data_IF_619537087557
#
_entry.id   IF_619537087557
#
_cell.length_a   1.000
_cell.length_b   1.000
_cell.length_c   1.000
_cell.angle_alpha   90.00
_cell.angle_beta   90.00
_cell.angle_gamma   90.00
#
_symmetry.space_group_name_H-M   'P 1'
#
loop_
_entity.id
_entity.type
_entity.pdbx_description
1 polymer ?
#
# COMPACT_ATOMS: atom_id res chain seq x y z
N UNK A 1 -6.65 48.72 44.12
CA UNK A 1 -5.66 47.14 43.92
C UNK A 1 -6.57 46.26 42.78
N UNK A 2 -6.05 46.35 42.03
CA UNK A 2 -6.81 45.21 40.83
C UNK A 2 -5.89 43.91 40.57
N UNK A 3 -6.42 43.04 40.93
CA UNK A 3 -5.17 41.87 40.89
C UNK A 3 -5.50 40.85 39.55
N UNK A 4 -4.65 40.75 38.71
CA UNK A 4 -4.78 39.82 37.49
C UNK A 4 -4.88 38.53 37.37
N UNK A 5 -5.61 37.55 37.19
CA UNK A 5 -5.47 36.14 37.08
C UNK A 5 -4.95 35.98 35.55
N UNK A 6 -3.41 35.40 35.25
CA UNK A 6 -2.94 34.73 34.46
C UNK A 6 -3.13 33.44 34.32
N UNK A 7 -4.01 33.12 33.16
CA UNK A 7 -3.96 32.13 33.03
C UNK A 7 -2.85 31.40 31.84
N UNK A 8 -2.47 30.14 32.64
CA UNK A 8 -1.36 29.45 31.99
C UNK A 8 -1.68 28.52 30.91
N UNK A 9 -1.09 28.69 29.40
CA UNK A 9 -1.93 27.84 28.25
C UNK A 9 -0.93 26.59 28.27
N UNK A 10 -1.49 25.78 29.08
CA UNK A 10 -0.23 24.11 28.79
C UNK A 10 -0.26 23.98 27.22
N UNK A 11 0.69 23.69 26.52
CA UNK A 11 0.76 23.69 25.37
C UNK A 11 0.68 21.70 24.78
N UNK A 12 0.04 21.18 24.72
CA UNK A 12 -0.01 20.17 23.65
C UNK A 12 1.48 19.92 22.89
N UNK A 13 2.59 19.45 23.35
CA UNK A 13 3.76 19.21 22.00
C UNK A 13 3.51 18.28 21.27
N UNK A 14 2.61 17.89 20.14
CA UNK A 14 2.62 16.69 19.45
C UNK A 14 3.99 16.31 18.76
N UNK A 15 4.73 15.64 19.12
CA UNK A 15 5.63 15.36 18.67
C UNK A 15 5.40 14.73 17.36
N UNK A 16 5.74 15.10 16.36
CA UNK A 16 5.71 14.60 14.72
C UNK A 16 6.65 13.62 14.50
N UNK A 17 6.40 12.23 14.95
CA UNK A 17 7.71 11.25 14.85
C UNK A 17 7.51 11.13 13.18
N UNK A 18 8.46 11.36 12.69
CA UNK A 18 8.91 11.31 11.63
C UNK A 18 8.89 9.46 11.27
N UNK A 19 8.48 8.91 10.36
CA UNK A 19 8.41 7.78 9.80
C UNK A 19 9.74 6.85 10.01
N UNK A 20 9.88 6.15 10.21
CA UNK A 20 11.02 5.76 10.48
C UNK A 20 11.46 5.18 8.75
N UNK A 21 12.84 5.56 8.52
CA UNK A 21 12.60 5.52 6.99
C UNK A 21 12.72 4.21 6.22
N UNK A 22 12.90 3.81 4.95
CA UNK A 22 12.28 2.85 4.14
C UNK A 22 13.62 1.63 4.47
N UNK A 23 14.47 2.16 5.15
CA UNK A 23 15.48 0.65 5.83
C UNK A 23 15.16 -0.05 6.65
N UNK A 24 13.97 0.35 7.12
CA UNK A 24 13.76 -0.27 9.02
C UNK A 24 12.40 -1.18 8.62
N UNK A 25 12.13 -1.21 6.92
CA UNK A 25 10.59 -1.62 6.46
C UNK A 25 11.07 -2.62 6.01
N UNK A 26 10.38 -4.36 6.35
CA UNK A 26 10.81 -5.33 5.42
C UNK A 26 10.38 -5.23 4.23
N UNK A 27 10.67 -4.43 3.79
CA UNK A 27 9.61 -4.32 2.18
C UNK A 27 9.91 -6.27 1.36
N UNK A 28 8.43 -6.03 0.42
CA UNK A 28 9.01 -7.47 -0.61
C UNK A 28 9.51 -6.64 -1.71
N UNK A 29 10.97 -7.13 -2.30
CA UNK A 29 11.70 -6.56 -3.28
C UNK A 29 10.67 -7.30 -4.42
N UNK A 30 10.52 -6.62 -6.05
CA UNK A 30 9.91 -7.35 -6.89
C UNK A 30 10.43 -8.28 -7.96
N UNK A 31 10.42 -9.16 -8.51
CA UNK A 31 10.95 -10.33 -9.20
C UNK A 31 9.52 -10.10 -10.54
N UNK A 32 10.22 -11.33 -11.29
CA UNK A 32 9.48 -11.65 -12.18
C UNK A 32 8.69 -12.95 -11.29
N UNK A 33 7.39 -13.09 -10.98
CA UNK A 33 6.60 -13.83 -10.37
C UNK A 33 5.25 -13.56 -10.17
N UNK A 34 4.79 -14.95 -11.01
CA UNK A 34 3.42 -15.16 -11.23
C UNK A 34 3.72 -16.37 -11.73
N UNK A 35 1.58 -16.67 -11.95
CA UNK A 35 1.47 -17.88 -12.77
C UNK A 35 2.24 -18.72 -13.70
N UNK A 36 3.21 -19.90 -14.54
CA UNK A 36 3.53 -20.19 -15.25
C UNK A 36 2.48 -20.37 -16.64
N UNK A 37 1.16 -20.71 -16.29
CA UNK A 37 0.29 -20.79 -17.23
C UNK A 37 -0.14 -19.03 -18.46
N UNK A 38 0.62 -18.31 -17.82
CA UNK A 38 0.26 -16.84 -18.53
C UNK A 38 0.89 -16.38 -19.27
N UNK A 39 1.26 -15.92 -20.08
CA UNK A 39 2.09 -15.16 -20.61
C UNK A 39 2.30 -13.81 -19.89
N UNK A 40 3.62 -13.30 -20.37
CA UNK A 40 4.31 -12.32 -19.13
C UNK A 40 3.63 -11.09 -19.51
N UNK A 41 2.85 -10.69 -20.63
CA UNK A 41 2.60 -9.64 -21.12
C UNK A 41 1.45 -9.25 -20.51
N UNK A 42 0.22 -10.38 -19.86
CA UNK A 42 -0.89 -10.34 -19.39
C UNK A 42 -0.75 -10.10 -18.08
N UNK A 43 0.58 -9.77 -17.44
CA UNK A 43 0.45 -9.32 -15.91
C UNK A 43 1.00 -7.73 -16.36
N UNK A 44 0.27 -7.28 -15.32
CA UNK A 44 0.79 -5.79 -15.17
C UNK A 44 1.81 -5.56 -14.02
N UNK A 45 3.07 -5.21 -15.01
CA UNK A 45 3.88 -4.96 -14.49
C UNK A 45 4.80 -6.09 -14.05
N UNK A 46 4.86 -6.96 -14.99
CA UNK A 46 5.48 -8.12 -15.00
C UNK A 46 6.60 -8.46 -14.17
N UNK A 47 7.68 -7.13 -14.38
CA UNK A 47 8.89 -6.61 -14.43
C UNK A 47 9.08 -6.48 -12.85
N UNK A 48 8.02 -6.24 -12.54
CA UNK A 48 7.66 -5.28 -11.32
C UNK A 48 6.55 -6.33 -10.34
N UNK A 49 6.51 -7.41 -10.43
CA UNK A 49 5.88 -8.75 -10.12
C UNK A 49 5.81 -9.58 -8.45
N UNK A 50 4.98 -9.90 -7.71
CA UNK A 50 5.20 -11.12 -6.58
C UNK A 50 4.54 -11.82 -6.69
N UNK A 51 4.48 -12.96 -6.69
CA UNK A 51 3.74 -14.31 -6.27
C UNK A 51 3.96 -15.49 -6.27
N UNK A 52 2.78 -16.68 -5.85
CA UNK A 52 2.94 -17.76 -5.56
C UNK A 52 2.75 -18.74 -6.43
N UNK A 53 2.38 -18.35 -7.25
CA UNK A 53 1.45 -19.04 -8.72
C UNK A 53 0.35 -19.07 -8.62
N UNK A 54 -0.20 -19.17 -7.40
CA UNK A 54 -1.73 -18.90 -7.33
C UNK A 54 -2.50 -17.85 -7.37
N UNK A 55 -1.64 -16.83 -6.49
CA UNK A 55 -1.79 -14.96 -6.33
C UNK A 55 -0.47 -14.43 -6.23
N UNK A 56 -1.06 -13.28 -7.69
CA UNK A 56 -0.13 -12.58 -8.01
C UNK A 56 -0.15 -11.33 -7.84
N UNK A 57 0.78 -10.40 -7.30
CA UNK A 57 0.65 -8.97 -7.51
C UNK A 57 1.40 -7.92 -8.21
N UNK A 58 1.40 -7.02 -9.31
CA UNK A 58 2.14 -6.47 -10.39
C UNK A 58 2.21 -5.23 -9.57
N UNK A 59 2.88 -3.95 -10.67
CA UNK A 59 3.26 -2.72 -10.33
C UNK A 59 3.58 -2.88 -9.08
N UNK A 60 4.21 -3.15 -8.37
CA UNK A 60 4.89 -3.01 -7.32
C UNK A 60 6.53 -2.14 -7.30
N UNK A 61 6.77 -1.22 -6.85
CA UNK A 61 7.35 0.11 -7.31
C UNK A 61 9.24 -0.59 -7.05
N UNK A 62 9.86 0.08 -7.48
CA UNK A 62 11.36 -0.32 -7.35
C UNK A 62 11.89 -0.65 -6.15
N UNK A 63 12.68 -1.27 -5.42
CA UNK A 63 13.04 -1.51 -4.38
C UNK A 63 11.90 -1.51 -3.20
N UNK A 64 10.74 -1.80 -3.29
CA UNK A 64 9.66 -2.12 -2.61
C UNK A 64 9.04 -0.70 -1.64
N UNK A 65 9.43 0.39 -2.48
CA UNK A 65 9.24 1.88 -1.97
C UNK A 65 8.56 2.61 -3.01
N UNK A 66 7.41 3.07 -2.88
CA UNK A 66 6.40 3.80 -2.84
C UNK A 66 7.05 5.62 -2.21
N UNK A 67 7.36 6.11 -3.63
CA UNK A 67 7.56 8.00 -3.49
C UNK A 67 6.49 8.73 -4.34
N UNK A 68 5.71 8.42 -3.96
CA UNK A 68 3.70 8.78 -4.31
C UNK A 68 4.24 10.42 -4.71
N UNK A 69 4.82 11.24 -5.79
CA UNK A 69 4.15 12.77 -6.32
C UNK A 69 3.11 13.33 -6.16
N UNK A 70 1.94 14.51 -5.94
CA UNK A 70 1.04 14.91 -5.39
C UNK A 70 0.29 14.89 -6.16
N UNK A 71 0.01 14.01 -7.20
CA UNK A 71 -1.16 13.30 -7.90
C UNK A 71 -1.50 12.57 -7.34
N UNK A 72 -0.91 11.94 -6.77
CA UNK A 72 -1.42 10.47 -6.00
C UNK A 72 -1.54 10.45 -4.75
N UNK A 73 -1.59 12.12 -3.95
CA UNK A 73 -2.60 12.57 -2.92
C UNK A 73 -3.56 13.05 -2.83
N UNK A 74 -4.73 11.74 -2.67
CA UNK A 74 -5.82 12.47 -2.72
C UNK A 74 -6.35 13.64 -1.07
N UNK A 75 -7.44 14.07 -1.43
CA UNK A 75 -7.96 15.39 -0.83
C UNK A 75 -8.23 14.79 0.68
N UNK A 76 -8.15 14.10 1.19
CA UNK A 76 -7.63 13.55 2.81
C UNK A 76 -6.53 13.14 2.68
N UNK A 77 -5.58 13.39 2.10
CA UNK A 77 -4.07 13.14 2.45
C UNK A 77 -3.15 11.80 2.45
N UNK A 78 -4.51 10.81 2.05
CA UNK A 78 -4.31 9.31 1.55
C UNK A 78 -3.31 9.34 0.45
N UNK A 79 -2.58 8.06 -0.07
CA UNK A 79 -1.50 8.00 -0.88
C UNK A 79 -2.61 6.86 -1.66
N UNK A 80 -2.77 7.25 -3.13
CA UNK A 80 -3.22 6.44 -3.81
C UNK A 80 -2.24 5.39 -5.08
N UNK A 81 -2.59 4.54 -4.87
CA UNK A 81 -1.67 3.55 -5.60
C UNK A 81 -2.18 2.40 -6.32
N UNK A 82 -1.99 2.31 -7.67
CA UNK A 82 -2.26 1.41 -8.41
C UNK A 82 -1.86 0.15 -8.32
N UNK A 83 -2.82 -1.39 -8.47
CA UNK A 83 -1.92 -2.70 -8.44
C UNK A 83 -2.88 -3.60 -8.99
N UNK A 84 -1.98 -4.36 -9.91
CA UNK A 84 -2.58 -5.40 -10.52
C UNK A 84 -2.69 -6.55 -10.06
N UNK A 85 -3.92 -7.08 -9.83
CA UNK A 85 -4.04 -8.67 -9.44
C UNK A 85 -3.66 -9.59 -10.07
N UNK A 86 -3.51 -10.92 -10.21
CA UNK A 86 -3.74 -12.09 -10.92
C UNK A 86 -4.31 -12.97 -10.35
N UNK A 87 -5.26 -13.76 -10.24
CA UNK A 87 -6.08 -14.83 -9.62
C UNK A 87 -6.39 -15.97 -10.05
N UNK A 88 -5.30 -17.02 -9.43
CA UNK A 88 -5.51 -18.28 -10.35
C UNK A 88 -6.74 -19.19 -9.79
N UNK A 89 -7.78 -18.61 -9.00
CA UNK A 89 -8.33 -20.05 -8.60
C UNK A 89 -9.55 -18.51 -8.42
N UNK A 90 -10.78 -19.49 -9.14
CA UNK A 90 -12.16 -18.45 -8.83
C UNK A 90 -12.39 -18.26 -7.03
N UNK A 91 -13.10 -16.87 -6.74
CA UNK A 91 -13.41 -16.65 -5.71
C UNK A 91 -13.45 -15.09 -5.50
N UNK A 92 -14.45 -14.77 -3.93
CA UNK A 92 -14.12 -13.34 -3.72
C UNK A 92 -12.74 -13.21 -3.05
N UNK A 93 -12.59 -12.19 -3.88
CA UNK A 93 -11.49 -11.40 -4.08
C UNK A 93 -10.94 -10.16 -2.89
N UNK A 94 -10.34 -10.30 -1.77
CA UNK A 94 -10.34 -9.02 -0.77
C UNK A 94 -8.78 -8.64 -0.50
N UNK A 95 -8.75 -7.36 -0.25
CA UNK A 95 -7.30 -6.52 -0.07
C UNK A 95 -7.29 -6.25 1.58
N UNK A 96 -6.65 -5.97 2.53
CA UNK A 96 -6.22 -5.42 3.75
C UNK A 96 -4.79 -5.00 3.44
N UNK A 97 -5.15 -4.42 4.68
CA UNK A 97 -3.52 -4.05 5.03
C UNK A 97 -3.53 -2.92 6.21
N UNK A 98 -2.34 -3.26 7.13
CA UNK A 98 -2.28 -2.39 8.48
C UNK A 98 -0.77 -1.87 8.42
N UNK A 99 -0.60 -0.71 9.08
CA UNK A 99 0.92 -0.40 9.35
C UNK A 99 1.87 -1.29 10.00
N UNK A 100 3.11 -1.26 9.96
CA UNK A 100 3.88 -1.90 10.69
C UNK A 100 4.69 -0.88 11.69
N UNK A 101 4.75 0.36 11.46
CA UNK A 101 6.03 1.17 12.05
C UNK A 101 5.13 2.10 12.69
N UNK A 102 3.94 1.93 12.72
CA UNK A 102 3.14 2.76 13.85
C UNK A 102 1.70 3.14 13.92
N UNK A 103 0.58 3.94 14.28
CA UNK A 103 -0.07 3.87 14.37
C UNK A 103 -1.08 4.28 13.19
N UNK A 104 -2.39 3.41 12.27
CA UNK A 104 -2.68 3.85 11.71
C UNK A 104 -4.22 3.48 11.21
N UNK A 105 -5.22 3.61 10.80
CA UNK A 105 -6.46 2.82 10.02
C UNK A 105 -5.69 1.65 9.30
N UNK A 106 -6.45 0.86 9.01
CA UNK A 106 -6.38 -0.34 8.15
C UNK A 106 -6.32 0.83 6.48
N UNK A 107 -5.24 0.08 5.68
CA UNK A 107 -5.67 0.70 4.28
C UNK A 107 -7.02 0.51 3.31
N UNK A 108 -7.62 1.15 3.01
CA UNK A 108 -8.97 1.06 1.95
C UNK A 108 -8.79 0.55 0.21
N UNK A 109 -9.17 -0.50 0.50
CA UNK A 109 -9.07 -1.20 -1.12
C UNK A 109 -10.41 -0.68 -2.04
N UNK A 110 -9.68 -0.41 -2.83
CA UNK A 110 -11.20 -0.14 -4.19
C UNK A 110 -10.67 -1.29 -5.36
N UNK A 111 -11.81 -2.77 -5.47
CA UNK A 111 -11.49 -3.85 -6.29
C UNK A 111 -13.30 -3.29 -6.68
N UNK A 112 -12.92 -3.03 -8.22
CA UNK A 112 -14.26 -3.00 -8.94
C UNK A 112 -14.23 -4.13 -9.52
N UNK A 113 -16.07 -4.28 -9.56
CA UNK A 113 -16.19 -5.09 -10.53
C UNK A 113 -15.99 -5.70 -11.91
N UNK A 114 -16.26 -6.40 -13.20
CA UNK A 114 -15.84 -6.48 -14.36
C UNK A 114 -14.70 -7.51 -14.63
N UNK A 115 -14.08 -8.42 -13.93
CA UNK A 115 -12.89 -8.87 -13.56
C UNK A 115 -13.07 -10.09 -13.57
N UNK A 116 -13.96 -10.81 -14.34
CA UNK A 116 -14.70 -12.06 -14.10
C UNK A 116 -14.23 -12.73 -12.07
N UNK A 117 -13.80 -13.70 -12.53
CA UNK A 117 -13.68 -14.99 -11.51
C UNK A 117 -12.44 -14.78 -10.90
N UNK A 118 -11.45 -15.40 -12.48
CA UNK A 118 -10.32 -15.50 -12.19
C UNK A 118 -9.55 -14.66 -13.13
N UNK A 119 -8.18 -14.68 -13.06
CA UNK A 119 -7.17 -13.18 -14.10
C UNK A 119 -6.79 -12.31 -13.38
N UNK A 120 -6.84 -11.11 -14.50
CA UNK A 120 -6.44 -10.31 -13.90
C UNK A 120 -7.66 -9.46 -13.09
N UNK A 121 -7.12 -8.33 -12.15
CA UNK A 121 -8.01 -7.73 -11.10
C UNK A 121 -7.51 -6.44 -11.16
N UNK A 122 -7.78 -5.20 -11.68
CA UNK A 122 -7.20 -3.97 -11.05
C UNK A 122 -7.56 -3.52 -9.91
N UNK A 123 -6.85 -2.93 -9.49
CA UNK A 123 -7.24 -2.29 -7.80
C UNK A 123 -6.86 -0.98 -7.39
N UNK A 124 -7.60 -0.09 -6.91
CA UNK A 124 -6.78 1.13 -5.91
C UNK A 124 -6.57 0.71 -4.90
N UNK A 125 -5.48 0.75 -4.03
CA UNK A 125 -5.19 0.90 -2.77
C UNK A 125 -4.95 2.80 -2.30
N UNK A 126 -5.08 2.50 -1.22
CA UNK A 126 -5.15 4.40 -0.14
C UNK A 126 -4.79 4.16 1.00
N UNK A 127 -3.48 4.01 0.95
CA UNK A 127 -2.36 4.48 2.00
C UNK A 127 -3.22 6.02 3.05
N UNK A 128 -3.81 5.57 3.97
CA UNK A 128 -4.13 6.78 4.94
C UNK A 128 -2.69 7.49 5.83
N UNK A 129 -1.41 6.98 5.53
CA UNK A 129 -0.23 7.51 5.82
C UNK A 129 1.05 7.07 5.20
N UNK A 130 1.96 7.67 5.80
CA UNK A 130 3.55 7.78 5.17
C UNK A 130 3.40 6.48 5.90
N UNK A 131 5.08 5.54 6.30
CA UNK A 131 5.18 4.41 6.78
C UNK A 131 5.67 2.97 5.78
N UNK A 132 5.90 2.05 7.34
CA UNK A 132 5.34 0.85 6.32
C UNK A 132 4.23 -0.15 6.45
N UNK A 133 3.90 -0.68 5.21
CA UNK A 133 2.26 -1.27 5.07
C UNK A 133 2.91 -2.82 5.16
N UNK A 134 2.20 -3.53 5.54
CA UNK A 134 1.84 -5.16 5.21
C UNK A 134 0.43 -5.10 4.34
N UNK A 135 0.62 -5.66 3.14
CA UNK A 135 -0.74 -5.63 2.44
C UNK A 135 -0.92 -7.08 2.13
N UNK A 136 -2.90 -7.89 2.51
CA UNK A 136 -2.68 -9.20 1.69
C UNK A 136 -3.71 -8.96 1.30
N UNK A 137 -3.74 -9.88 0.09
CA UNK A 137 -4.46 -10.15 -0.89
C UNK A 137 -5.18 -11.63 -0.75
N UNK A 138 -6.06 -11.88 -0.57
CA UNK A 138 -6.92 -12.97 -0.01
C UNK A 138 -8.01 -13.48 -1.29
N UNK A 139 -7.72 -14.80 -1.90
CA UNK A 139 -9.39 -15.55 -2.07
C UNK A 139 -9.44 -16.95 -1.58
N UNK A 140 -10.32 -16.97 -0.65
CA UNK A 140 -10.29 -18.38 0.07
C UNK A 140 -9.45 -18.38 1.38
N UNK A 141 -8.51 -19.76 1.51
CA UNK A 141 -7.70 -20.24 2.00
C UNK A 141 -6.10 -19.37 1.48
N UNK A 142 -6.18 -19.05 0.03
CA UNK A 142 -5.01 -18.24 -0.60
C UNK A 142 -4.92 -17.42 -0.29
N UNK A 143 -3.74 -17.02 0.27
CA UNK A 143 -3.50 -15.25 0.72
C UNK A 143 -2.20 -15.15 -0.11
N UNK A 144 -1.79 -14.12 -0.39
CA UNK A 144 -0.48 -13.28 -0.72
C UNK A 144 0.27 -12.37 -0.05
N UNK A 145 0.80 -11.86 0.73
CA UNK A 145 1.40 -10.62 1.64
C UNK A 145 2.57 -10.49 0.78
N UNK A 146 2.67 -9.26 0.81
CA UNK A 146 3.93 -8.56 0.23
C UNK A 146 3.72 -7.10 1.69
N UNK A 147 5.21 -6.61 1.58
CA UNK A 147 5.52 -5.10 2.53
C UNK A 147 5.95 -4.20 2.00
N UNK A 148 5.40 -2.75 1.66
CA UNK A 148 5.85 -1.90 1.01
C UNK A 148 6.30 -0.79 2.15
N UNK A 149 7.39 0.26 1.64
CA UNK A 149 7.42 1.70 2.40
C UNK A 149 6.89 2.58 1.41
N UNK A 150 5.61 3.33 2.05
CA UNK A 150 5.00 4.57 1.25
C UNK A 150 5.85 5.60 2.19
N UNK A 151 6.07 6.87 1.04
CA UNK A 151 6.19 8.71 1.21
C UNK A 151 5.78 9.57 0.49
N UNK A 152 5.35 10.27 0.46
CA UNK A 152 5.10 11.70 -0.19
C UNK A 152 6.64 11.82 -0.93
N UNK A 153 6.57 12.16 -2.26
CA UNK A 153 7.87 12.98 -2.41
C UNK A 153 8.04 14.37 -2.04
N UNK A 154 8.97 14.59 -1.02
CA UNK A 154 9.69 15.94 -0.68
C UNK A 154 10.24 16.34 -1.44
N UNK A 155 10.12 16.57 -2.44
CA UNK A 155 11.71 17.43 -3.44
C UNK A 155 10.67 17.42 -4.77
N UNK A 156 10.43 18.86 -5.69
CA UNK A 156 10.49 18.70 -6.78
C UNK A 156 11.20 18.03 -7.82
N UNK A 157 10.93 17.01 -8.67
CA UNK A 157 11.62 16.74 -9.60
C UNK A 157 12.34 17.13 -10.81
#
# INVERSE_FOLDING_TARGET
MITAAVLSVTGCTSTETTPPGPQNCPVTHPGRSGPSEIPEESLFGWDRSYGDGRLAVGGLWPDGVIDAGPDFIEKDGAIRMKFGWWRGSPGAFEITGRRLDGSAPPLRADIPDGYGDTGFQATGLYFPAEGCWEVTGRIGATRLVFVTYVMKTRQPR
#
